data_IF_152444114807
#
_entry.id   IF_152444114807
#
_cell.length_a   1.000
_cell.length_b   1.000
_cell.length_c   1.000
_cell.angle_alpha   90.00
_cell.angle_beta   90.00
_cell.angle_gamma   90.00
#
_symmetry.space_group_name_H-M   'P 1'
#
loop_
_entity.id
_entity.type
_entity.pdbx_description
1 polymer ?
#
# COMPACT_ATOMS: atom_id res chain seq x y z
N UNK A 1 -37.09 14.51 36.77
CA UNK A 1 -35.96 14.28 36.69
C UNK A 1 -35.47 13.20 36.21
N UNK A 2 -36.40 12.04 35.66
CA UNK A 2 -35.79 10.73 34.78
C UNK A 2 -34.95 10.51 33.95
N UNK A 3 -35.08 12.15 32.59
CA UNK A 3 -35.04 12.02 31.23
C UNK A 3 -33.19 12.46 31.05
N UNK A 4 -32.88 12.84 32.16
CA UNK A 4 -31.79 13.00 32.00
C UNK A 4 -30.67 12.81 32.11
N UNK A 5 -30.85 11.42 33.33
CA UNK A 5 -30.01 10.64 33.47
C UNK A 5 -29.84 9.36 32.07
N UNK A 6 -31.39 8.69 31.42
CA UNK A 6 -31.57 8.23 30.43
C UNK A 6 -29.86 8.87 29.45
N UNK A 7 -30.48 10.11 29.08
CA UNK A 7 -29.09 10.85 28.02
C UNK A 7 -27.39 10.85 27.92
N UNK A 8 -27.14 10.34 29.71
CA UNK A 8 -26.14 10.30 30.11
C UNK A 8 -25.63 9.06 30.26
N UNK A 9 -26.24 8.05 30.54
CA UNK A 9 -25.86 6.89 30.05
C UNK A 9 -25.61 6.39 28.75
N UNK A 10 -27.09 6.63 27.53
CA UNK A 10 -26.52 6.51 26.65
C UNK A 10 -24.98 7.50 25.90
N UNK A 11 -24.68 8.37 26.24
CA UNK A 11 -23.74 9.24 25.68
C UNK A 11 -22.10 8.40 26.25
N UNK A 12 -22.18 7.87 27.54
CA UNK A 12 -21.14 6.93 27.82
C UNK A 12 -21.25 5.31 27.19
N UNK A 13 -22.35 5.27 27.05
CA UNK A 13 -22.04 3.70 25.92
C UNK A 13 -21.37 3.96 24.68
N UNK A 14 -21.58 5.01 23.86
CA UNK A 14 -20.68 5.31 22.76
C UNK A 14 -19.47 5.84 22.97
N UNK A 15 -18.76 6.06 24.10
CA UNK A 15 -17.51 6.57 23.88
C UNK A 15 -16.25 5.21 23.87
N UNK A 16 -16.91 4.34 24.24
CA UNK A 16 -16.34 2.92 24.41
C UNK A 16 -16.33 2.04 23.40
N UNK A 17 -16.74 2.30 21.65
CA UNK A 17 -16.02 1.51 20.40
C UNK A 17 -15.26 2.20 19.77
N UNK A 18 -15.03 3.26 20.37
CA UNK A 18 -13.63 4.21 19.77
C UNK A 18 -12.06 3.44 20.17
N UNK A 19 -12.02 2.50 20.40
CA UNK A 19 -10.93 1.94 20.56
C UNK A 19 -10.24 1.42 18.94
N UNK A 20 -9.50 2.54 19.02
CA UNK A 20 -9.10 2.34 17.40
C UNK A 20 -8.21 1.37 17.04
N UNK A 21 -8.57 0.80 16.13
CA UNK A 21 -7.56 -0.04 15.54
C UNK A 21 -6.07 0.44 15.45
N UNK A 22 -5.63 0.68 16.12
CA UNK A 22 -4.01 1.22 15.99
C UNK A 22 -3.07 0.89 14.49
N UNK A 23 -3.76 2.13 14.04
CA UNK A 23 -2.86 2.28 12.40
C UNK A 23 -1.32 2.02 12.86
N UNK A 24 -0.67 0.92 12.89
CA UNK A 24 0.63 0.81 12.76
C UNK A 24 1.42 0.88 11.42
N UNK A 25 2.09 2.43 11.42
CA UNK A 25 3.01 3.05 10.50
C UNK A 25 3.85 2.81 10.40
N UNK A 26 4.87 2.77 9.49
CA UNK A 26 6.34 2.38 9.30
C UNK A 26 6.76 2.60 7.60
N UNK A 27 7.32 4.05 7.97
CA UNK A 27 7.59 4.64 7.29
C UNK A 27 6.78 5.42 5.81
N UNK A 28 6.41 4.93 4.97
CA UNK A 28 5.10 5.05 3.97
C UNK A 28 4.22 3.88 3.78
N UNK A 29 4.47 2.67 4.96
CA UNK A 29 3.77 1.87 4.99
C UNK A 29 2.46 2.00 6.23
N UNK A 30 1.32 1.03 5.87
CA UNK A 30 0.51 1.46 7.06
C UNK A 30 -0.12 -0.08 7.02
N UNK A 31 -0.73 -0.59 7.89
CA UNK A 31 -1.68 -1.52 8.02
C UNK A 31 -3.11 -0.86 8.11
N UNK A 32 -3.66 -1.58 7.20
CA UNK A 32 -5.29 -1.31 7.05
C UNK A 32 -6.15 -1.94 6.66
N UNK A 33 -7.09 -2.55 7.00
CA UNK A 33 -8.27 -3.68 7.41
C UNK A 33 -7.85 -4.89 7.13
N UNK A 34 -6.14 -5.32 7.75
CA UNK A 34 -5.42 -6.47 8.13
C UNK A 34 -4.53 -6.35 6.77
N UNK A 35 -4.53 -5.27 6.05
CA UNK A 35 -3.91 -5.24 4.91
C UNK A 35 -2.16 -4.33 4.35
N UNK A 36 -1.16 -4.49 4.17
CA UNK A 36 -0.16 -3.82 3.96
C UNK A 36 -0.42 -2.90 2.73
N UNK A 37 -0.70 -1.72 3.09
CA UNK A 37 -0.41 -0.57 1.94
C UNK A 37 0.49 0.34 2.10
N UNK A 38 0.84 0.62 0.84
CA UNK A 38 1.94 1.80 0.42
C UNK A 38 1.51 2.99 0.27
N UNK A 39 1.74 4.04 0.69
CA UNK A 39 1.25 5.27 0.38
C UNK A 39 2.24 6.29 0.56
N UNK A 40 2.07 7.40 -0.54
CA UNK A 40 3.19 8.11 -0.22
C UNK A 40 2.91 9.65 -1.68
N UNK A 41 3.14 11.03 -0.78
CA UNK A 41 2.49 11.77 -1.60
C UNK A 41 3.66 13.06 -2.48
N UNK A 42 3.73 13.34 -3.25
CA UNK A 42 4.61 14.00 -4.28
C UNK A 42 4.34 15.48 -4.36
N UNK A 43 4.94 16.18 -4.12
CA UNK A 43 4.70 17.62 -4.68
C UNK A 43 5.45 17.76 -6.09
N UNK A 44 4.36 18.01 -7.24
CA UNK A 44 4.55 18.49 -8.22
C UNK A 44 3.73 19.49 -9.11
N UNK A 45 4.21 20.25 -8.94
CA UNK A 45 3.41 21.44 -9.62
C UNK A 45 2.94 20.98 -11.38
N UNK A 46 1.58 21.92 -11.58
CA UNK A 46 1.07 21.45 -12.95
C UNK A 46 0.90 19.91 -13.44
N UNK A 47 1.01 19.33 -12.49
CA UNK A 47 0.89 17.41 -12.57
C UNK A 47 -0.49 17.03 -13.10
N UNK A 48 -1.17 16.42 -14.09
CA UNK A 48 -2.54 15.94 -14.27
C UNK A 48 -2.31 14.64 -14.60
N UNK A 49 -4.03 14.20 -14.21
CA UNK A 49 -4.24 12.73 -14.24
C UNK A 49 -3.88 12.30 -15.68
N UNK A 50 -4.09 12.78 -16.49
CA UNK A 50 -4.31 12.86 -18.12
C UNK A 50 -2.41 12.79 -17.94
N UNK A 51 -1.58 13.06 -17.86
CA UNK A 51 -0.61 13.09 -18.12
C UNK A 51 0.35 12.22 -17.54
N UNK A 52 0.12 11.44 -16.36
CA UNK A 52 0.02 10.46 -15.56
C UNK A 52 -0.55 9.30 -16.15
N UNK A 53 -1.82 9.34 -16.51
CA UNK A 53 -1.97 8.25 -17.47
C UNK A 53 -1.64 7.59 -18.56
N UNK A 54 -0.86 9.05 -19.59
CA UNK A 54 -0.72 8.39 -20.66
C UNK A 54 1.17 7.95 -20.62
N UNK A 55 2.14 8.24 -19.24
CA UNK A 55 3.22 8.03 -18.79
C UNK A 55 3.35 6.57 -18.48
N UNK A 56 2.06 6.74 -17.23
CA UNK A 56 1.96 4.92 -16.97
C UNK A 56 1.39 4.09 -18.01
N UNK A 57 0.57 4.19 -18.90
CA UNK A 57 -0.02 3.41 -20.53
C UNK A 57 1.74 3.01 -21.17
N UNK A 58 3.24 3.83 -21.13
CA UNK A 58 3.72 3.78 -21.93
C UNK A 58 5.10 2.78 -20.85
N UNK A 59 4.57 2.56 -19.69
CA UNK A 59 5.38 1.14 -19.03
C UNK A 59 4.89 0.00 -19.03
N UNK A 60 6.13 -0.97 -19.45
CA UNK A 60 5.70 -2.24 -20.14
C UNK A 60 5.64 -3.45 -18.92
N UNK A 61 5.18 -3.09 -17.65
CA UNK A 61 5.28 -3.63 -16.48
C UNK A 61 4.38 -3.25 -15.86
N UNK A 62 2.92 -2.31 -16.58
CA UNK A 62 1.95 -1.95 -15.56
C UNK A 62 0.80 -2.50 -16.47
N UNK A 63 -0.69 -2.60 -16.35
CA UNK A 63 -1.60 -3.48 -17.09
C UNK A 63 -2.82 -2.62 -16.41
N UNK A 64 -3.59 -2.51 -17.72
CA UNK A 64 -5.12 -1.78 -16.85
C UNK A 64 -5.23 -0.47 -16.41
N UNK A 65 -4.46 0.27 -17.33
CA UNK A 65 -4.32 1.61 -16.98
C UNK A 65 -5.56 2.32 -17.29
N UNK A 66 -6.40 2.98 -16.29
CA UNK A 66 -7.09 3.56 -16.78
C UNK A 66 -7.50 5.00 -15.86
N UNK A 67 -8.72 5.90 -16.25
CA UNK A 67 -8.60 7.10 -15.69
C UNK A 67 -9.86 7.46 -15.20
N UNK A 68 -10.21 7.85 -13.68
CA UNK A 68 -11.71 8.24 -13.34
C UNK A 68 -11.44 9.72 -12.22
N UNK A 69 -11.78 10.87 -13.52
CA UNK A 69 -11.85 12.33 -12.68
C UNK A 69 -10.02 12.29 -13.23
N UNK A 70 -9.52 13.03 -11.15
CA UNK A 70 -8.54 13.10 -11.27
C UNK A 70 -7.25 11.72 -10.20
N UNK A 71 -7.88 10.66 -10.77
CA UNK A 71 -7.60 9.28 -10.61
C UNK A 71 -6.93 8.84 -11.46
N UNK A 72 -6.11 8.45 -11.51
CA UNK A 72 -5.35 6.70 -12.52
C UNK A 72 -4.84 5.81 -11.94
N UNK A 73 -5.32 4.75 -12.43
CA UNK A 73 -5.19 3.23 -11.37
C UNK A 73 -4.80 2.40 -12.46
N UNK A 74 -3.97 1.33 -12.17
CA UNK A 74 -3.34 0.40 -12.78
C UNK A 74 -3.05 -0.86 -12.18
N UNK A 75 -2.56 -1.66 -12.50
CA UNK A 75 -2.11 -3.04 -12.46
C UNK A 75 -0.62 -3.08 -12.32
N UNK A 76 0.01 -3.57 -11.00
CA UNK A 76 1.55 -4.15 -11.32
C UNK A 76 1.60 -5.27 -11.19
N UNK A 77 2.89 -5.84 -12.37
CA UNK A 77 2.78 -7.55 -12.94
C UNK A 77 4.36 -7.57 -12.58
N UNK A 78 4.27 -8.27 -11.92
CA UNK A 78 5.83 -9.10 -11.21
C UNK A 78 7.40 -8.16 -11.68
N UNK A 79 6.95 -6.62 -10.73
CA UNK A 79 8.07 -5.55 -10.66
C UNK A 79 8.95 -6.31 -10.25
N UNK A 80 10.13 -6.17 -10.29
CA UNK A 80 11.36 -6.27 -9.59
C UNK A 80 12.14 -5.37 -9.00
N UNK A 81 12.62 -5.20 -7.59
CA UNK A 81 13.52 -4.22 -7.07
C UNK A 81 15.01 -3.83 -7.97
N UNK A 82 15.44 -2.85 -8.16
CA UNK A 82 16.39 -2.09 -8.86
C UNK A 82 16.82 -1.63 -7.15
N UNK A 83 17.62 -2.89 -6.62
CA UNK A 83 18.06 -2.14 -5.12
C UNK A 83 19.85 -1.53 -5.28
N UNK A 84 20.36 -1.65 -6.87
CA UNK A 84 21.49 -1.69 -6.88
C UNK A 84 21.52 0.15 -6.63
N UNK A 85 20.10 0.57 -7.47
CA UNK A 85 19.83 1.99 -8.15
C UNK A 85 19.55 2.89 -6.42
N UNK A 86 19.36 2.03 -5.42
CA UNK A 86 19.37 2.38 -4.41
C UNK A 86 20.71 2.37 -3.14
N UNK A 87 21.83 2.26 -3.91
CA UNK A 87 22.81 1.53 -2.88
C UNK A 87 23.26 0.75 -2.62
N UNK A 88 22.08 -0.41 -2.55
CA UNK A 88 22.88 -1.51 -1.72
C UNK A 88 23.67 -2.62 -2.74
N UNK A 89 23.88 -3.66 -2.24
CA UNK A 89 25.15 -4.07 -2.09
C UNK A 89 24.29 -5.77 -2.50
N UNK A 90 24.88 -6.57 -3.37
CA UNK A 90 24.46 -8.18 -2.74
C UNK A 90 24.40 -8.68 -1.65
N UNK A 91 25.40 -8.73 -1.08
CA UNK A 91 25.84 -9.38 -0.10
C UNK A 91 24.86 -8.65 1.29
N UNK A 92 24.75 -7.31 1.32
CA UNK A 92 24.19 -6.82 2.37
C UNK A 92 21.95 -6.53 2.21
N UNK A 93 21.77 -7.07 1.05
CA UNK A 93 20.44 -7.69 -0.05
C UNK A 93 19.49 -7.93 0.77
N UNK A 94 18.44 -8.74 1.37
CA UNK A 94 18.53 -10.24 1.71
C UNK A 94 17.59 -10.48 -0.11
N UNK A 95 17.10 -12.00 -0.05
CA UNK A 95 17.05 -12.23 -1.39
C UNK A 95 15.47 -12.33 -1.60
N UNK A 96 14.81 -11.72 -0.30
CA UNK A 96 13.25 -11.56 -0.87
C UNK A 96 13.24 -10.00 -1.45
N UNK A 97 14.29 -9.25 -1.84
CA UNK A 97 14.58 -8.10 -2.75
C UNK A 97 15.15 -8.27 -3.73
N UNK A 98 15.99 -9.07 -3.53
CA UNK A 98 17.22 -9.34 -4.91
C UNK A 98 16.37 -10.21 -6.19
N UNK A 99 15.59 -11.66 -5.44
CA UNK A 99 14.82 -11.96 -6.34
C UNK A 99 13.23 -12.24 -6.54
N UNK A 100 12.80 -11.00 -5.63
CA UNK A 100 10.96 -11.18 -5.57
C UNK A 100 10.18 -10.67 -6.62
N UNK A 101 9.67 -11.17 -7.04
CA UNK A 101 8.94 -10.19 -7.88
C UNK A 101 7.61 -9.41 -7.20
N UNK A 102 6.54 -8.50 -7.30
CA UNK A 102 6.31 -7.87 -6.41
C UNK A 102 4.98 -7.53 -7.83
N UNK A 103 3.36 -8.03 -7.11
CA UNK A 103 2.60 -7.43 -7.88
C UNK A 103 1.40 -6.67 -7.43
N UNK A 104 0.62 -6.25 -7.66
CA UNK A 104 -0.05 -5.45 -6.27
C UNK A 104 -1.35 -3.94 -7.64
N UNK A 105 -2.11 -3.41 -6.88
CA UNK A 105 -2.76 -2.61 -7.77
C UNK A 105 -2.00 -0.95 -7.13
N UNK A 106 -2.37 -0.39 -7.85
CA UNK A 106 -2.00 1.50 -7.44
C UNK A 106 -2.96 2.36 -7.92
N UNK A 107 -3.67 3.19 -6.96
CA UNK A 107 -3.92 4.32 -7.29
C UNK A 107 -3.31 5.43 -6.94
N UNK A 108 -3.32 6.44 -8.08
CA UNK A 108 -2.69 7.54 -8.17
C UNK A 108 -3.51 8.77 -8.14
N UNK A 109 -3.77 9.57 -7.29
CA UNK A 109 -4.86 10.80 -6.96
C UNK A 109 -4.22 11.82 -7.17
N UNK A 110 -4.70 12.83 -7.86
CA UNK A 110 -4.24 14.24 -8.25
C UNK A 110 -4.71 15.22 -7.69
N UNK A 111 -4.24 16.22 -6.93
CA UNK A 111 -4.61 17.43 -6.62
C UNK A 111 -4.24 18.45 -5.86
N UNK A 112 -4.15 19.95 -6.30
CA UNK A 112 -3.58 20.55 -5.63
C UNK A 112 -2.34 20.78 -5.66
N UNK A 113 -1.46 20.49 -7.05
CA UNK A 113 -0.22 20.53 -6.94
C UNK A 113 0.93 19.37 -6.45
N UNK A 114 0.39 18.33 -6.27
CA UNK A 114 0.09 17.20 -5.68
C UNK A 114 -0.49 15.87 -6.33
N UNK A 115 0.39 14.96 -5.64
CA UNK A 115 0.02 13.54 -6.65
C UNK A 115 0.42 12.45 -5.53
N UNK A 116 -0.75 11.42 -4.93
CA UNK A 116 -0.53 10.61 -3.68
C UNK A 116 -1.03 9.47 -4.59
N UNK A 117 0.30 8.39 -4.69
CA UNK A 117 0.27 7.33 -4.95
C UNK A 117 -0.16 6.07 -3.69
N UNK A 118 -0.90 5.09 -3.93
CA UNK A 118 -1.21 4.53 -3.20
C UNK A 118 -0.80 2.34 -3.65
N UNK A 119 -0.66 2.06 -3.29
CA UNK A 119 -0.57 0.35 -3.30
C UNK A 119 -0.88 -0.43 -2.89
N UNK A 120 -1.88 -1.61 -2.96
CA UNK A 120 -2.23 -2.21 -2.45
C UNK A 120 -2.51 -3.52 -3.08
N UNK A 121 -3.20 -4.68 -2.21
CA UNK A 121 -3.30 -5.78 -2.91
C UNK A 121 -1.88 -6.56 -3.19
N UNK A 122 -0.58 -5.72 -2.42
CA UNK A 122 0.50 -6.48 -2.72
C UNK A 122 0.36 -7.94 -2.70
N UNK A 123 1.47 -8.59 -3.72
CA UNK A 123 1.50 -9.98 -3.55
C UNK A 123 2.72 -10.21 -4.35
N UNK A 124 3.90 -11.33 -3.55
CA UNK A 124 4.93 -11.49 -3.77
C UNK A 124 5.17 -13.30 -4.14
N UNK A 125 5.95 -12.86 -5.16
CA UNK A 125 6.40 -14.22 -5.69
C UNK A 125 8.35 -14.12 -5.69
N UNK A 126 9.12 -15.63 -5.62
CA UNK A 126 10.06 -15.67 -5.63
C UNK A 126 11.09 -16.71 -4.78
N UNK A 127 12.14 -16.59 -4.37
CA UNK A 127 13.28 -17.14 -3.67
C UNK A 127 13.73 -16.21 -2.76
N UNK A 128 12.45 -16.27 -1.70
CA UNK A 128 13.13 -15.61 0.07
C UNK A 128 14.18 -16.04 1.01
N UNK A 129 14.61 -17.07 0.15
CA UNK A 129 16.19 -18.17 1.02
C UNK A 129 15.71 -18.92 1.84
N UNK A 130 14.63 -18.83 2.79
CA UNK A 130 14.24 -20.30 3.39
C UNK A 130 12.94 -20.77 2.52
N UNK A 131 12.42 -20.19 2.09
CA UNK A 131 11.08 -20.64 1.34
C UNK A 131 10.58 -20.00 -0.50
N UNK A 132 10.65 -20.92 -1.45
CA UNK A 132 10.19 -20.61 -2.37
C UNK A 132 8.82 -20.29 -2.46
N UNK A 133 8.46 -19.54 -3.10
CA UNK A 133 7.08 -18.83 -3.36
C UNK A 133 7.00 -19.15 -5.07
N UNK A 134 6.39 -20.57 -5.22
CA UNK A 134 5.71 -20.55 -6.89
C UNK A 134 4.57 -19.59 -7.23
N UNK A 135 3.83 -19.61 -6.22
CA UNK A 135 2.40 -18.74 -6.27
C UNK A 135 2.54 -17.25 -6.11
N UNK A 136 1.64 -16.51 -6.17
CA UNK A 136 1.96 -15.43 -5.62
C UNK A 136 0.83 -15.09 -4.53
N UNK A 137 1.48 -14.79 -3.46
CA UNK A 137 1.06 -14.61 -2.25
C UNK A 137 1.27 -13.50 -1.62
N UNK A 138 -0.06 -12.89 -0.71
CA UNK A 138 0.07 -11.64 0.13
C UNK A 138 0.77 -11.49 0.67
N UNK A 139 1.31 -10.02 0.48
CA UNK A 139 2.74 -9.59 1.31
C UNK A 139 2.30 -9.43 2.74
N UNK A 140 1.52 -9.19 3.15
CA UNK A 140 1.02 -8.94 4.91
C UNK A 140 1.45 -10.07 5.10
N UNK A 141 1.15 -11.64 4.61
CA UNK A 141 1.61 -12.67 5.68
C UNK A 141 2.63 -13.08 6.12
N UNK A 142 4.01 -12.10 4.80
CA UNK A 142 5.64 -12.41 5.59
C UNK A 142 5.73 -10.97 6.35
N UNK A 143 5.26 -9.73 6.22
CA UNK A 143 5.50 -8.56 7.14
C UNK A 143 4.92 -8.37 8.22
N UNK A 144 4.03 -9.24 8.46
CA UNK A 144 2.80 -9.15 9.98
C UNK A 144 3.08 -10.57 10.47
N UNK A 145 3.75 -10.26 11.65
CA UNK A 145 3.67 -11.45 12.47
C UNK A 145 2.44 -11.70 13.27
N UNK A 146 1.76 -12.66 12.65
CA UNK A 146 0.51 -13.30 13.66
C UNK A 146 1.11 -13.31 15.20
N UNK A 147 0.35 -12.07 15.78
CA UNK A 147 0.66 -12.39 16.89
C UNK A 147 -0.76 -13.63 17.06
N UNK A 148 -0.05 -14.78 17.15
CA UNK A 148 -0.65 -15.97 17.82
C UNK A 148 -0.81 -15.96 19.40
N UNK A 149 -2.43 -16.09 19.30
CA UNK A 149 -2.94 -15.99 20.85
C UNK A 149 -2.04 -17.66 22.00
#
# INVERSE_FOLDING_TARGET
MKIKVIRIVLLLAITTFARGQGNTTYGNFKLEDQEIIYQKIFLQDSISATSLMEYYKSLPYLSNVQQSGDEVTFDLNDLTVDYKKFQFTQVGTPNIIQTGKYSGKASVGVKDGKYRITLSGLQLTGDIGYKKIMTKENLTSFACKNSGT
#
